data_IF_713312241470
#
_entry.id   IF_713312241470
#
_cell.length_a   1.000
_cell.length_b   1.000
_cell.length_c   1.000
_cell.angle_alpha   90.00
_cell.angle_beta   90.00
_cell.angle_gamma   90.00
#
_symmetry.space_group_name_H-M   'P 1'
#
loop_
_entity.id
_entity.type
_entity.pdbx_description
1 polymer ?
#
# COMPACT_ATOMS: atom_id res chain seq x y z
N UNK A 1 41.59 -20.35 -26.59
CA UNK A 1 40.90 -20.56 -25.36
C UNK A 1 40.37 -19.32 -25.18
N UNK A 2 41.00 -17.86 -25.37
CA UNK A 2 40.60 -16.35 -25.19
C UNK A 2 39.45 -16.30 -25.71
N UNK A 3 38.99 -16.82 -26.81
CA UNK A 3 37.85 -16.16 -27.93
C UNK A 3 36.04 -16.89 -27.31
N UNK A 4 36.23 -17.74 -26.31
CA UNK A 4 35.30 -18.92 -25.74
C UNK A 4 34.95 -17.85 -24.73
N UNK A 5 35.64 -17.61 -23.73
CA UNK A 5 35.25 -16.65 -22.62
C UNK A 5 34.71 -15.25 -22.54
N UNK A 6 34.86 -14.75 -23.88
CA UNK A 6 34.16 -13.40 -23.90
C UNK A 6 32.53 -13.71 -24.26
N UNK A 7 32.44 -14.70 -24.82
CA UNK A 7 30.86 -14.94 -25.80
C UNK A 7 30.10 -15.90 -24.34
N UNK A 8 30.69 -16.31 -23.26
CA UNK A 8 29.61 -16.40 -22.01
C UNK A 8 29.32 -15.41 -21.21
N UNK A 9 29.79 -14.11 -21.42
CA UNK A 9 29.43 -12.91 -20.15
C UNK A 9 28.28 -12.22 -20.84
N UNK A 10 27.94 -12.13 -22.21
CA UNK A 10 27.23 -11.67 -22.80
C UNK A 10 25.78 -11.55 -22.52
N UNK A 11 25.33 -13.06 -22.22
CA UNK A 11 24.15 -14.12 -22.50
C UNK A 11 23.09 -14.07 -21.23
N UNK A 12 23.41 -13.21 -20.21
CA UNK A 12 22.22 -13.37 -18.64
C UNK A 12 21.56 -12.05 -17.98
N UNK A 13 21.63 -10.82 -18.69
CA UNK A 13 21.55 -9.45 -18.01
C UNK A 13 20.96 -8.81 -18.31
N UNK A 14 20.07 -9.30 -19.03
CA UNK A 14 18.77 -8.42 -19.77
C UNK A 14 17.97 -8.98 -19.85
N UNK A 15 17.23 -10.26 -18.87
CA UNK A 15 15.84 -10.16 -18.61
C UNK A 15 15.36 -8.76 -17.63
N UNK A 16 15.78 -7.61 -17.81
CA UNK A 16 15.13 -6.50 -17.03
C UNK A 16 13.56 -6.67 -17.63
N UNK A 17 12.89 -6.99 -17.07
CA UNK A 17 11.35 -7.04 -17.32
C UNK A 17 11.12 -6.15 -17.20
N UNK A 18 11.33 -4.70 -17.95
CA UNK A 18 10.85 -4.00 -17.76
C UNK A 18 9.14 -3.76 -18.15
N UNK A 19 8.46 -3.99 -17.08
CA UNK A 19 7.21 -3.50 -16.74
C UNK A 19 6.99 -2.55 -16.75
N UNK A 20 6.51 -1.96 -17.58
CA UNK A 20 6.55 -0.58 -17.70
C UNK A 20 5.93 -0.26 -16.51
N UNK A 21 6.78 0.67 -15.89
CA UNK A 21 6.25 1.20 -14.11
C UNK A 21 4.97 2.01 -14.70
N UNK A 22 3.89 1.47 -14.64
CA UNK A 22 2.16 2.02 -14.65
C UNK A 22 2.83 2.57 -13.01
N UNK A 23 2.81 3.63 -12.89
CA UNK A 23 3.51 3.99 -11.38
C UNK A 23 2.48 4.49 -10.74
N UNK A 24 2.21 3.77 -9.40
CA UNK A 24 1.10 4.02 -8.45
C UNK A 24 0.93 5.31 -8.71
N UNK A 25 -0.35 6.06 -8.78
CA UNK A 25 -0.62 7.21 -8.44
C UNK A 25 -1.73 7.21 -7.48
N UNK A 26 -0.92 8.19 -6.37
CA UNK A 26 -1.71 8.19 -5.19
C UNK A 26 -2.40 8.88 -5.12
N UNK A 27 -3.13 10.15 -6.14
CA UNK A 27 -4.30 10.98 -6.30
C UNK A 27 -5.28 10.65 -6.81
N UNK A 28 -4.93 9.49 -8.01
CA UNK A 28 -6.40 8.77 -8.76
C UNK A 28 -5.59 7.25 -8.52
N UNK A 29 -5.67 7.10 -7.06
CA UNK A 29 -5.53 5.50 -6.83
C UNK A 29 -6.47 4.48 -7.40
N UNK A 30 -5.60 3.23 -7.95
CA UNK A 30 -6.69 2.10 -8.46
C UNK A 30 -6.28 0.88 -7.39
N UNK A 31 -7.46 0.40 -6.76
CA UNK A 31 -7.82 -0.30 -5.78
C UNK A 31 -6.92 -1.34 -5.73
N UNK A 32 -6.55 -2.36 -6.49
CA UNK A 32 -6.29 -4.07 -6.91
C UNK A 32 -4.84 -3.36 -6.79
N UNK A 33 -4.36 -2.80 -7.76
CA UNK A 33 -2.70 -2.27 -7.61
C UNK A 33 -2.32 -1.93 -6.20
N UNK A 34 -3.41 -1.28 -5.64
CA UNK A 34 -2.60 -0.46 -3.82
C UNK A 34 -2.59 -1.78 -3.51
N UNK A 35 -3.74 -2.73 -3.31
CA UNK A 35 -3.66 -4.18 -2.67
C UNK A 35 -2.70 -5.10 -2.96
N UNK A 36 -2.33 -4.94 -4.26
CA UNK A 36 -0.92 -5.59 -4.88
C UNK A 36 0.43 -5.17 -4.45
N UNK A 37 0.35 -4.09 -3.91
CA UNK A 37 1.68 -3.37 -3.45
C UNK A 37 1.59 -3.28 -1.50
N UNK A 38 0.61 -3.20 -1.55
CA UNK A 38 0.17 -3.89 0.05
C UNK A 38 0.71 -5.32 0.41
N UNK A 39 0.26 -6.17 -0.73
CA UNK A 39 0.36 -7.01 -0.01
C UNK A 39 1.95 -8.06 -0.54
N UNK A 40 2.73 -6.98 -1.00
CA UNK A 40 4.62 -7.47 -1.48
C UNK A 40 5.28 -6.75 -0.85
N UNK A 41 4.83 -6.16 0.12
CA UNK A 41 5.41 -4.77 0.89
C UNK A 41 6.14 -3.63 0.20
N UNK A 42 5.44 -3.37 -0.75
CA UNK A 42 6.11 -2.85 -1.78
C UNK A 42 5.54 -1.73 -2.09
N UNK A 43 4.35 -1.37 -0.93
CA UNK A 43 3.77 0.29 -0.94
C UNK A 43 4.68 1.32 0.04
N UNK A 44 5.81 2.09 -0.50
CA UNK A 44 6.40 2.99 0.33
C UNK A 44 6.08 4.40 0.71
N UNK A 45 5.15 4.83 0.47
CA UNK A 45 4.47 6.13 0.30
C UNK A 45 3.96 6.39 2.38
N UNK A 46 4.36 7.19 2.52
CA UNK A 46 4.40 7.71 4.06
C UNK A 46 2.85 8.04 4.41
N UNK A 47 2.02 8.09 3.63
CA UNK A 47 0.47 8.69 4.01
C UNK A 47 -0.19 7.43 3.21
N UNK A 48 -1.71 7.26 2.79
CA UNK A 48 -2.97 6.44 2.40
C UNK A 48 -3.01 7.19 1.11
N UNK A 49 -3.29 6.79 0.00
CA UNK A 49 -3.83 7.24 -1.62
C UNK A 49 -5.24 7.98 -0.54
N UNK A 50 -5.93 8.85 -2.06
CA UNK A 50 -6.62 9.60 -1.41
C UNK A 50 -7.88 8.71 -2.52
N UNK A 51 -8.02 8.11 -1.74
CA UNK A 51 -9.55 6.93 -2.13
C UNK A 51 -10.63 8.20 -2.19
N UNK A 52 -11.80 7.74 -2.67
CA UNK A 52 -13.06 7.90 -2.18
C UNK A 52 -14.08 7.35 -2.22
N UNK A 53 -15.02 7.60 -1.40
CA UNK A 53 -16.57 6.41 -0.68
C UNK A 53 -16.50 5.58 -1.82
N UNK A 54 -16.22 5.92 -3.32
CA UNK A 54 -16.98 4.73 -3.82
C UNK A 54 -15.78 3.47 -4.35
N UNK A 55 -14.96 3.55 -3.59
CA UNK A 55 -13.95 2.69 -3.62
C UNK A 55 -14.13 1.77 -2.62
N UNK A 56 -14.68 2.18 -1.49
CA UNK A 56 -14.92 1.48 -0.35
C UNK A 56 -15.52 -0.23 -0.65
N UNK A 57 -17.02 -0.09 -1.06
CA UNK A 57 -17.27 -1.51 -1.64
C UNK A 57 -16.35 -2.42 -2.40
N UNK A 58 -15.02 -1.72 -2.99
CA UNK A 58 -13.85 -2.78 -3.69
C UNK A 58 -12.65 -2.73 -2.60
N UNK A 59 -12.34 -2.10 -1.71
CA UNK A 59 -11.49 -2.28 -0.50
C UNK A 59 -11.71 -3.47 0.74
N UNK A 60 -13.07 -3.38 0.65
CA UNK A 60 -14.27 -4.14 1.57
C UNK A 60 -13.75 -5.79 1.28
N UNK A 61 -14.13 -5.97 -0.02
CA UNK A 61 -13.46 -7.37 -0.79
C UNK A 61 -12.00 -8.22 -0.11
N UNK A 62 -11.21 -7.32 0.66
CA UNK A 62 -9.86 -8.17 0.90
C UNK A 62 -10.16 -7.81 2.39
N UNK A 63 -11.31 -7.67 3.02
CA UNK A 63 -11.46 -7.19 4.42
C UNK A 63 -10.53 -8.39 5.50
N UNK A 64 -11.13 -9.88 4.57
CA UNK A 64 -11.20 -11.18 5.09
C UNK A 64 -9.27 -11.77 4.69
N UNK A 65 -8.57 -10.66 4.23
CA UNK A 65 -6.86 -11.53 4.09
C UNK A 65 -6.23 -11.11 5.27
N UNK A 66 -5.66 -12.20 5.70
CA UNK A 66 -5.09 -12.37 6.89
C UNK A 66 -3.28 -12.60 6.59
N UNK A 67 -3.12 -12.18 5.51
CA UNK A 67 -1.76 -12.36 5.29
C UNK A 67 -0.95 -11.23 5.61
N UNK A 68 0.31 -11.69 6.41
CA UNK A 68 1.25 -10.77 7.11
C UNK A 68 1.97 -10.07 6.67
N UNK A 69 1.82 -8.98 6.56
CA UNK A 69 2.76 -7.71 5.97
C UNK A 69 3.85 -7.21 7.40
N UNK A 70 5.29 -6.25 6.50
CA UNK A 70 5.84 -6.01 7.39
C UNK A 70 5.94 -4.37 7.02
N UNK A 71 5.18 -3.82 5.89
CA UNK A 71 5.11 -2.47 5.91
C UNK A 71 3.74 -2.02 5.35
N UNK A 72 3.42 -0.72 6.39
CA UNK A 72 2.33 -0.04 5.71
C UNK A 72 2.58 1.04 6.76
N UNK A 73 2.06 2.38 5.99
CA UNK A 73 2.30 3.48 6.58
C UNK A 73 1.34 3.63 7.72
N UNK A 74 2.27 4.16 8.82
CA UNK A 74 1.70 4.74 10.72
C UNK A 74 2.21 6.08 10.01
N UNK A 75 1.11 6.70 11.56
CA UNK A 75 1.39 7.98 12.21
C UNK A 75 2.58 8.19 12.38
N UNK A 76 4.00 8.29 12.68
CA UNK A 76 4.83 8.95 13.14
C UNK A 76 5.39 9.35 14.85
N UNK A 77 3.86 9.91 15.54
CA UNK A 77 3.68 10.82 16.60
C UNK A 77 3.17 9.66 17.26
N UNK A 78 2.52 8.35 16.96
CA UNK A 78 1.68 7.52 17.25
C UNK A 78 2.43 6.81 18.33
N UNK A 79 1.97 6.69 19.72
CA UNK A 79 2.89 5.83 20.37
C UNK A 79 2.61 4.75 20.66
N UNK A 80 1.79 4.11 19.85
CA UNK A 80 1.34 2.76 19.27
C UNK A 80 2.05 2.26 18.24
N UNK A 81 2.88 1.04 17.91
CA UNK A 81 3.39 0.42 16.65
C UNK A 81 2.66 -0.81 16.55
N UNK A 82 2.10 -1.12 15.95
CA UNK A 82 1.93 -2.74 15.67
C UNK A 82 2.13 -3.87 15.47
N UNK A 83 2.59 -4.23 16.80
CA UNK A 83 3.81 -5.80 16.58
C UNK A 83 3.57 -7.05 15.31
N UNK A 84 2.10 -6.62 14.97
CA UNK A 84 1.93 -7.57 13.29
C UNK A 84 0.69 -6.45 12.58
N UNK A 85 0.67 -6.77 11.38
CA UNK A 85 0.02 -6.37 10.35
C UNK A 85 -0.48 -7.04 9.57
N UNK A 86 -2.30 -7.20 9.40
CA UNK A 86 -2.43 -7.92 8.47
C UNK A 86 -3.39 -7.24 6.63
N UNK A 87 -3.19 -7.63 5.83
CA UNK A 87 -3.61 -7.02 4.73
C UNK A 87 -4.86 -6.17 4.56
N UNK A 88 -5.97 -7.28 5.60
CA UNK A 88 -7.63 -7.09 5.67
C UNK A 88 -7.53 -5.70 7.11
N UNK A 89 -6.92 -5.86 7.86
CA UNK A 89 -6.56 -4.89 9.24
C UNK A 89 -6.38 -3.25 8.37
N UNK A 90 -5.02 -3.62 7.51
CA UNK A 90 -4.77 -2.75 7.11
C UNK A 90 -5.54 -1.50 5.95
N UNK A 91 -6.55 -2.27 5.20
CA UNK A 91 -7.54 -2.11 4.43
C UNK A 91 -8.43 -1.56 5.04
N UNK A 92 -9.04 -2.12 6.32
CA UNK A 92 -10.09 -1.53 7.21
C UNK A 92 -9.57 0.04 8.06
N UNK A 93 -8.38 -0.29 7.97
CA UNK A 93 -7.85 1.14 8.81
C UNK A 93 -8.12 2.26 7.49
N UNK A 94 -8.03 1.50 6.15
CA UNK A 94 -7.35 2.32 5.13
C UNK A 94 -9.20 3.32 4.82
N UNK A 95 -10.30 2.20 4.70
CA UNK A 95 -11.96 2.33 5.00
C UNK A 95 -11.80 3.26 5.67
N UNK A 96 -11.60 3.36 6.64
CA UNK A 96 -11.97 4.57 7.92
C UNK A 96 -11.56 5.57 7.72
N UNK A 97 -10.10 5.53 6.90
CA UNK A 97 -9.74 7.10 6.80
C UNK A 97 -10.42 8.03 5.66
N UNK A 98 -11.33 6.81 4.81
CA UNK A 98 -12.15 7.14 3.53
C UNK A 98 -13.21 7.50 4.44
N UNK A 99 -13.92 6.98 5.21
CA UNK A 99 -15.49 7.34 5.86
C UNK A 99 -15.07 8.57 6.81
N UNK A 100 -13.63 9.00 7.65
CA UNK A 100 -13.01 10.63 8.64
C UNK A 100 -12.94 11.80 7.68
N UNK A 101 -12.73 11.38 6.08
CA UNK A 101 -11.68 12.53 5.65
C UNK A 101 -13.35 13.34 4.63
N UNK A 102 -14.60 12.22 4.60
CA UNK A 102 -15.93 12.63 4.77
C UNK A 102 -16.79 13.76 5.34
N UNK A 103 -16.03 13.75 7.03
CA UNK A 103 -16.08 14.46 7.64
C UNK A 103 -15.48 15.75 7.96
N UNK A 104 -14.71 15.73 7.62
CA UNK A 104 -13.59 17.01 8.33
C UNK A 104 -12.38 16.95 7.45
N UNK A 105 -12.81 18.25 6.80
CA UNK A 105 -11.49 18.97 5.88
C UNK A 105 -9.87 19.04 7.00
N UNK A 106 -9.33 17.60 6.94
CA UNK A 106 -8.38 18.07 8.41
C UNK A 106 -6.84 17.12 7.12
N UNK A 107 -5.54 17.19 7.27
CA UNK A 107 -4.61 16.94 6.94
C UNK A 107 -4.16 15.67 7.72
N UNK A 108 -4.85 15.76 8.56
CA UNK A 108 -4.36 14.42 9.57
C UNK A 108 -5.05 12.84 9.22
N UNK A 109 -6.10 12.95 8.41
CA UNK A 109 -6.56 11.94 8.25
C UNK A 109 -5.46 11.20 6.58
N UNK A 110 -4.41 11.17 6.43
CA UNK A 110 -3.46 11.27 5.48
C UNK A 110 -2.64 9.89 6.26
N UNK A 111 -3.19 9.58 7.31
CA UNK A 111 -2.48 7.92 8.21
C UNK A 111 -3.78 7.66 8.41
N UNK A 112 -3.72 6.02 8.28
CA UNK A 112 -4.52 5.06 8.50
C UNK A 112 -4.86 5.41 10.19
N UNK A 113 -6.32 5.24 10.60
CA UNK A 113 -6.51 5.56 11.94
C UNK A 113 -6.40 4.03 12.82
N UNK A 114 -5.51 4.22 13.37
CA UNK A 114 -4.81 3.25 14.55
C UNK A 114 -6.15 3.17 15.79
N UNK A 115 -6.43 4.19 16.07
CA UNK A 115 -7.22 4.54 17.37
C UNK A 115 -8.79 4.77 16.95
N UNK A 116 -9.75 4.33 16.98
CA UNK A 116 -11.03 4.85 16.45
C UNK A 116 -11.65 5.78 16.97
N UNK A 117 -12.06 6.41 16.44
CA UNK A 117 -12.52 8.18 16.80
C UNK A 117 -14.06 7.44 17.30
N UNK A 118 -14.20 7.84 18.48
CA UNK A 118 -15.69 8.06 19.33
C UNK A 118 -16.58 8.61 18.88
N UNK A 119 -17.02 8.92 17.57
CA UNK A 119 -18.34 9.44 17.64
C UNK A 119 -19.15 9.80 18.43
N UNK A 120 -18.88 10.97 18.72
CA UNK A 120 -20.12 11.77 20.05
C UNK A 120 -20.84 11.88 19.63
#
# INVERSE_FOLDING_TARGET
MKLIVVNMLILNFLVACNKEDDKFDPINPDVKKFVELVKKDKYDLAYLPNFVSNDIPKLLKYAGDFSVISKFPVNPISSFYPERLTVGECLLWTIESIRLKYDIDDNMHKFPSLVPQLMK
#
